data_IF_533365467314
#
_entry.id   IF_533365467314
#
_cell.length_a   1.000
_cell.length_b   1.000
_cell.length_c   1.000
_cell.angle_alpha   90.00
_cell.angle_beta   90.00
_cell.angle_gamma   90.00
#
_symmetry.space_group_name_H-M   'P 1'
#
loop_
_entity.id
_entity.type
_entity.pdbx_description
1 polymer ?
#
# COMPACT_ATOMS: atom_id res chain seq x y z
N UNK A 1 7.50 7.52 -0.35
CA UNK A 1 6.00 7.13 0.35
C UNK A 1 6.69 6.02 1.24
N UNK A 2 6.21 6.59 2.54
CA UNK A 2 5.36 7.41 3.18
C UNK A 2 5.63 8.88 3.54
N UNK A 3 4.64 10.08 3.38
CA UNK A 3 5.02 11.25 3.18
C UNK A 3 5.75 11.85 4.63
N UNK A 4 5.87 11.02 5.74
CA UNK A 4 6.86 11.21 6.99
C UNK A 4 7.06 9.86 7.42
N UNK A 5 8.10 9.90 8.00
CA UNK A 5 9.20 8.32 8.68
C UNK A 5 9.16 8.37 10.27
N UNK A 6 8.66 9.47 10.66
CA UNK A 6 8.09 9.52 12.74
C UNK A 6 6.91 10.29 12.42
N UNK A 7 6.70 10.10 13.81
CA UNK A 7 4.94 10.40 14.37
C UNK A 7 5.35 11.79 14.30
N UNK A 8 6.23 11.85 14.76
CA UNK A 8 6.40 13.26 15.10
C UNK A 8 6.27 14.13 13.65
N UNK A 9 7.09 13.65 12.98
CA UNK A 9 6.94 14.11 11.49
C UNK A 9 5.30 14.35 10.89
N UNK A 10 5.00 12.81 11.24
CA UNK A 10 3.43 13.11 10.66
C UNK A 10 2.60 14.24 11.54
N UNK A 11 2.72 14.19 12.64
CA UNK A 11 2.22 15.68 13.79
C UNK A 11 2.32 16.74 13.09
N UNK A 12 4.11 17.46 12.53
CA UNK A 12 4.21 18.66 12.11
C UNK A 12 3.57 18.60 10.71
N UNK A 13 3.52 17.56 9.48
CA UNK A 13 2.68 17.88 8.46
C UNK A 13 1.00 18.16 8.77
N UNK A 14 0.76 17.71 9.65
CA UNK A 14 -1.21 18.29 10.47
C UNK A 14 -0.78 19.87 10.95
N UNK A 15 -0.23 19.77 11.90
CA UNK A 15 0.38 21.20 12.30
C UNK A 15 0.23 22.30 11.42
N UNK A 16 1.03 21.82 10.54
CA UNK A 16 1.17 23.16 9.63
C UNK A 16 -0.04 23.60 8.61
N UNK A 17 -0.59 22.21 8.25
CA UNK A 17 -1.84 22.07 7.30
C UNK A 17 -3.03 23.00 8.06
N UNK A 18 -3.21 22.57 9.25
CA UNK A 18 -3.93 23.16 9.96
C UNK A 18 -3.80 24.77 10.05
N UNK A 19 -2.51 25.24 10.51
CA UNK A 19 -2.54 26.25 10.96
C UNK A 19 -1.99 27.43 9.62
N UNK A 20 -1.70 26.87 8.74
CA UNK A 20 -1.38 27.84 7.28
C UNK A 20 -2.79 27.54 6.48
N UNK A 21 -3.14 26.64 6.72
CA UNK A 21 -4.71 26.43 6.21
C UNK A 21 -4.55 25.76 4.59
N UNK A 22 -3.49 24.99 4.13
CA UNK A 22 -3.35 25.03 2.96
C UNK A 22 -3.37 23.46 3.22
N UNK A 23 -3.86 23.33 1.84
CA UNK A 23 -3.92 21.74 1.30
C UNK A 23 -2.78 20.88 1.23
N UNK A 24 -2.75 19.73 2.22
CA UNK A 24 -1.53 18.99 2.14
C UNK A 24 -1.79 17.65 1.83
N UNK A 25 -1.50 16.57 0.62
CA UNK A 25 -2.64 15.77 0.11
C UNK A 25 -0.99 14.37 0.27
N UNK A 26 -1.40 13.51 0.36
CA UNK A 26 -0.88 12.80 -0.29
C UNK A 26 -1.47 11.73 -1.51
N UNK A 27 -0.56 11.53 -2.72
CA UNK A 27 -0.67 11.17 -4.18
C UNK A 27 -0.02 9.87 -3.88
N UNK A 28 -0.80 8.83 -3.21
CA UNK A 28 -1.18 7.33 -3.10
C UNK A 28 -2.10 6.84 -4.36
N UNK A 29 -0.71 6.78 -5.28
CA UNK A 29 -1.39 6.25 -6.58
C UNK A 29 -2.06 4.84 -6.38
N UNK A 30 -1.66 3.93 -5.36
CA UNK A 30 -1.93 2.55 -5.50
C UNK A 30 -4.00 2.57 -5.44
N UNK A 31 -4.42 3.55 -4.89
CA UNK A 31 -5.75 3.99 -4.40
C UNK A 31 -6.54 3.76 -5.37
N UNK A 32 -5.93 4.31 -6.68
CA UNK A 32 -6.29 4.74 -8.23
C UNK A 32 -6.10 3.50 -9.08
N UNK A 33 -5.38 2.83 -8.24
CA UNK A 33 -5.66 1.36 -9.26
C UNK A 33 -7.07 0.73 -9.37
N UNK A 34 -7.61 0.26 -10.79
CA UNK A 34 -8.55 0.07 -11.41
C UNK A 34 -9.46 -1.19 -10.44
N UNK A 35 -8.92 -2.27 -10.12
CA UNK A 35 -9.23 -3.37 -9.11
C UNK A 35 -9.19 -2.55 -7.56
N UNK A 36 -8.54 -1.52 -6.96
CA UNK A 36 -8.65 -0.77 -5.75
C UNK A 36 -10.03 -0.09 -6.22
N UNK A 37 -10.18 0.63 -7.14
CA UNK A 37 -11.41 2.05 -7.17
C UNK A 37 -12.80 0.70 -7.43
N UNK A 38 -12.81 -0.27 -7.89
CA UNK A 38 -13.83 -1.15 -8.71
C UNK A 38 -13.92 -2.14 -6.97
N UNK A 39 -13.08 -2.52 -6.21
CA UNK A 39 -13.87 -3.32 -5.06
C UNK A 39 -14.13 -1.99 -3.76
N UNK A 40 -13.08 -0.70 -4.04
CA UNK A 40 -14.12 0.09 -3.31
C UNK A 40 -15.21 0.57 -3.79
N UNK A 41 -16.02 0.84 -5.00
CA UNK A 41 -17.24 0.96 -5.57
C UNK A 41 -18.06 -0.32 -5.59
N UNK A 42 -17.64 -1.70 -5.29
CA UNK A 42 -18.63 -3.07 -4.49
C UNK A 42 -18.78 -2.47 -3.04
N UNK A 43 -17.88 -1.90 -2.28
CA UNK A 43 -17.91 -1.52 -0.87
C UNK A 43 -18.65 -0.58 -0.40
N UNK A 44 -18.59 0.30 -1.23
CA UNK A 44 -19.62 1.80 -1.27
C UNK A 44 -20.81 1.35 -1.53
N UNK A 45 -21.31 0.18 -2.12
CA UNK A 45 -22.58 -0.11 -2.63
C UNK A 45 -23.00 -1.71 -1.90
N UNK A 46 -21.99 -1.88 -0.61
CA UNK A 46 -22.28 -3.01 0.39
C UNK A 46 -22.93 -4.78 0.05
N UNK A 47 -21.43 -4.54 -1.52
CA UNK A 47 -21.52 -6.06 -1.80
C UNK A 47 -20.91 -6.85 -0.96
N UNK A 48 -20.06 -6.44 -0.07
CA UNK A 48 -19.06 -7.63 1.18
C UNK A 48 -20.12 -7.30 1.84
N UNK A 49 -20.96 -6.61 2.43
CA UNK A 49 -21.60 -6.48 3.69
C UNK A 49 -21.00 -6.23 4.45
N UNK A 50 -20.84 -6.43 5.68
CA UNK A 50 -19.69 -6.10 6.76
C UNK A 50 -18.52 -6.25 6.44
N UNK A 51 -17.17 -5.50 6.42
CA UNK A 51 -15.92 -5.51 6.17
C UNK A 51 -15.53 -5.68 7.44
N UNK A 52 -14.79 -7.03 7.69
CA UNK A 52 -14.09 -7.36 8.91
C UNK A 52 -12.75 -6.94 9.10
N UNK A 53 -12.34 -8.02 7.78
CA UNK A 53 -10.98 -7.80 7.49
C UNK A 53 -10.47 -6.86 5.53
N UNK A 54 -9.03 -6.50 6.03
CA UNK A 54 -8.40 -5.97 4.57
C UNK A 54 -7.42 -6.88 4.41
N UNK A 55 -6.43 -7.08 3.51
CA UNK A 55 -4.69 -6.82 3.42
C UNK A 55 -4.24 -6.01 2.40
N UNK A 56 -3.02 -5.54 2.85
CA UNK A 56 -2.21 -4.89 1.70
C UNK A 56 -0.92 -5.21 2.02
N UNK A 57 -0.27 -5.21 0.91
CA UNK A 57 1.28 -5.10 0.86
C UNK A 57 1.98 -4.29 0.06
N UNK A 58 3.78 -4.33 -0.14
CA UNK A 58 4.45 -4.31 -0.58
C UNK A 58 5.57 -4.92 -1.01
N UNK A 59 5.42 -5.78 -1.94
CA UNK A 59 6.19 -7.40 -2.24
C UNK A 59 6.55 -6.99 -3.51
N UNK A 60 7.94 -6.77 -3.66
CA UNK A 60 8.31 -6.44 -4.51
C UNK A 60 9.90 -6.70 -4.81
N UNK A 61 10.60 -7.40 -5.50
CA UNK A 61 11.90 -7.75 -5.56
C UNK A 61 12.68 -6.45 -5.87
N UNK A 62 13.48 -5.72 -4.74
CA UNK A 62 14.53 -4.42 -5.11
C UNK A 62 15.92 -4.76 -4.96
N UNK A 63 16.12 -5.90 -4.83
CA UNK A 63 17.67 -6.42 -4.61
C UNK A 63 18.57 -5.60 -5.56
N UNK A 64 18.01 -5.79 -7.00
CA UNK A 64 18.85 -4.99 -7.54
C UNK A 64 18.89 -4.05 -7.79
N UNK A 65 18.05 -3.04 -7.69
CA UNK A 65 18.01 -1.63 -7.25
C UNK A 65 18.94 -0.64 -6.10
N UNK A 66 18.72 -1.73 -5.29
CA UNK A 66 19.32 -1.49 -3.91
C UNK A 66 20.85 -1.48 -3.69
N UNK A 67 21.40 -2.28 -5.06
CA UNK A 67 22.86 -2.45 -5.11
C UNK A 67 23.21 -1.65 -6.21
N UNK A 68 22.49 -1.60 -7.49
CA UNK A 68 23.16 -0.80 -8.75
C UNK A 68 23.59 0.68 -8.03
N UNK A 69 24.19 1.46 -8.91
CA UNK A 69 24.24 2.62 -9.11
C UNK A 69 23.34 3.77 -9.40
N UNK A 70 23.13 4.47 -8.98
CA UNK A 70 22.23 5.85 -9.44
C UNK A 70 22.17 6.01 -10.88
N UNK A 71 23.11 5.53 -11.61
CA UNK A 71 23.61 5.72 -13.82
C UNK A 71 22.79 4.55 -13.90
N UNK A 72 22.94 3.57 -13.14
CA UNK A 72 22.23 2.36 -13.99
C UNK A 72 20.83 1.81 -13.48
N UNK A 73 20.08 2.82 -13.07
CA UNK A 73 19.11 2.77 -12.00
C UNK A 73 18.80 2.68 -10.39
N UNK A 74 19.59 2.75 -10.10
CA UNK A 74 19.69 2.26 -8.09
C UNK A 74 18.62 3.16 -7.67
N UNK A 75 18.79 3.79 -6.38
CA UNK A 75 18.32 4.05 -5.52
C UNK A 75 18.91 5.76 -5.32
N UNK A 76 18.68 6.57 -5.43
CA UNK A 76 19.93 8.24 -5.27
C UNK A 76 20.14 7.60 -3.45
N UNK A 77 21.54 7.70 -3.80
CA UNK A 77 22.32 7.76 -2.60
C UNK A 77 22.53 6.38 -2.04
N UNK A 78 21.54 5.30 -2.40
CA UNK A 78 21.27 4.22 -1.55
C UNK A 78 20.59 3.97 -0.48
N UNK A 79 19.54 4.98 -0.86
CA UNK A 79 18.82 5.85 0.40
C UNK A 79 18.02 4.48 1.30
N UNK A 80 17.39 3.74 0.45
CA UNK A 80 16.64 1.96 0.95
C UNK A 80 17.50 1.37 1.37
N UNK A 81 18.80 1.30 0.78
CA UNK A 81 19.78 0.55 1.54
C UNK A 81 20.49 0.64 3.04
N UNK A 82 21.03 2.17 3.15
CA UNK A 82 20.95 2.59 4.34
C UNK A 82 19.92 2.67 5.58
N UNK A 83 19.10 3.02 4.66
CA UNK A 83 17.72 2.40 5.46
C UNK A 83 17.78 1.21 6.63
N UNK A 84 17.34 0.07 5.36
CA UNK A 84 17.61 -0.86 6.08
C UNK A 84 18.54 -1.53 7.08
N UNK A 85 19.85 -0.84 6.85
CA UNK A 85 21.24 -0.73 7.79
C UNK A 85 20.78 -0.50 9.28
N UNK A 86 19.69 0.54 9.74
CA UNK A 86 19.54 1.23 10.41
C UNK A 86 18.00 0.86 11.37
N UNK A 87 17.38 0.70 10.37
CA UNK A 87 15.85 0.81 10.96
C UNK A 87 15.46 -1.02 10.59
N UNK A 88 14.27 -1.25 10.88
CA UNK A 88 13.06 -2.31 10.95
C UNK A 88 11.86 -2.03 10.58
N UNK A 89 11.05 -2.74 10.75
CA UNK A 89 9.83 -2.70 10.77
C UNK A 89 9.46 -2.56 9.18
N UNK A 90 8.17 -1.62 9.09
CA UNK A 90 7.69 -1.83 7.69
C UNK A 90 7.67 -0.29 7.02
N UNK A 91 8.58 0.13 6.18
CA UNK A 91 8.98 1.29 5.97
C UNK A 91 8.74 2.39 4.56
N UNK A 92 7.23 1.08 4.11
CA UNK A 92 6.39 1.50 2.80
C UNK A 92 5.27 1.07 3.03
N UNK A 93 4.88 1.37 3.83
CA UNK A 93 3.18 1.35 4.39
C UNK A 93 1.88 1.21 3.45
N UNK A 94 2.09 2.46 2.52
CA UNK A 94 0.97 3.37 2.13
C UNK A 94 0.53 2.57 0.85
N UNK A 95 1.01 1.50 -0.07
CA UNK A 95 0.67 1.27 -1.05
C UNK A 95 -0.36 -0.06 -0.74
N UNK A 96 -0.15 -0.76 0.35
CA UNK A 96 -1.17 -1.50 0.63
C UNK A 96 -2.38 -0.72 1.54
N UNK A 97 -2.03 0.15 2.48
CA UNK A 97 -2.63 0.82 3.44
C UNK A 97 -3.66 1.77 3.04
N UNK A 98 -3.01 2.49 1.64
CA UNK A 98 -4.03 3.22 1.38
C UNK A 98 -5.22 2.99 1.24
N UNK A 99 -5.49 1.59 0.20
CA UNK A 99 -7.00 1.14 -0.61
C UNK A 99 -7.51 0.68 0.48
N UNK A 100 -6.99 0.15 1.76
CA UNK A 100 -7.60 -0.54 2.96
C UNK A 100 -8.00 0.20 3.51
N UNK A 101 -7.54 1.45 4.22
CA UNK A 101 -8.31 2.94 4.73
C UNK A 101 -9.36 3.60 3.82
N UNK A 102 -9.47 3.31 2.10
CA UNK A 102 -10.77 3.71 1.66
C UNK A 102 -11.86 2.69 1.89
N UNK A 103 -11.56 1.61 1.56
CA UNK A 103 -12.21 0.76 1.73
C UNK A 103 -12.98 0.45 2.95
N UNK A 104 -12.55 0.67 4.24
CA UNK A 104 -12.51 0.31 5.71
C UNK A 104 -13.16 1.63 6.02
N UNK A 105 -13.09 2.84 5.17
CA UNK A 105 -13.54 3.88 5.80
C UNK A 105 -12.69 4.51 7.16
N UNK A 106 -11.27 4.21 7.23
CA UNK A 106 -10.97 5.11 7.85
C UNK A 106 -10.34 6.58 7.94
N UNK A 107 -10.70 7.14 9.15
CA UNK A 107 -10.29 8.60 9.82
C UNK A 107 -11.75 9.11 9.26
N UNK A 108 -12.43 8.62 8.70
CA UNK A 108 -14.36 9.04 8.41
C UNK A 108 -15.25 8.16 9.44
N UNK A 109 -14.86 7.26 9.11
CA UNK A 109 -16.36 6.40 10.14
C UNK A 109 -15.62 5.53 10.87
N UNK A 110 -14.36 4.96 10.69
CA UNK A 110 -13.42 4.31 11.80
C UNK A 110 -12.10 4.80 11.75
N UNK A 111 -11.27 4.21 12.65
CA UNK A 111 -10.03 4.30 12.83
C UNK A 111 -8.94 3.40 13.52
N UNK A 112 -7.81 3.54 13.04
CA UNK A 112 -6.55 2.67 13.71
C UNK A 112 -7.11 2.70 15.24
N UNK A 113 -6.35 1.76 16.01
CA UNK A 113 -6.66 1.78 17.36
C UNK A 113 -5.10 1.38 17.66
N UNK A 114 -4.77 0.10 17.74
CA UNK A 114 -3.15 -0.25 17.90
C UNK A 114 -2.98 -1.48 16.86
N UNK A 115 -1.45 -1.50 16.68
CA UNK A 115 -0.64 -2.71 16.07
C UNK A 115 -0.09 -3.58 16.60
N UNK A 116 0.56 -5.05 15.87
CA UNK A 116 1.51 -5.64 16.35
C UNK A 116 2.17 -5.63 15.02
N UNK A 117 3.28 -5.85 15.16
CA UNK A 117 4.45 -5.93 13.93
C UNK A 117 5.44 -7.06 14.44
N UNK A 118 5.86 -8.01 13.22
CA UNK A 118 6.93 -8.95 13.62
C UNK A 118 7.70 -8.90 12.22
N UNK A 119 8.91 -9.19 12.35
CA UNK A 119 9.73 -8.91 10.88
C UNK A 119 10.78 -10.40 11.29
N UNK A 120 11.43 -11.03 10.28
CA UNK A 120 11.95 -12.23 9.92
C UNK A 120 13.33 -11.72 10.45
N UNK A 121 14.04 -12.78 10.37
CA UNK A 121 15.59 -12.45 10.43
C UNK A 121 15.86 -11.74 8.85
N UNK A 122 17.01 -11.20 8.91
CA UNK A 122 17.10 -10.78 7.41
C UNK A 122 18.52 -11.94 7.12
N UNK A 123 18.37 -12.40 5.38
CA UNK A 123 19.48 -13.18 5.18
C UNK A 123 19.15 -12.70 3.44
N UNK A 124 17.84 -12.47 2.72
CA UNK A 124 18.10 -12.29 1.32
C UNK A 124 19.07 -10.85 0.72
N UNK A 125 19.24 -10.14 1.08
CA UNK A 125 20.18 -9.21 0.57
C UNK A 125 21.48 -9.38 0.80
N UNK A 126 22.06 -10.42 1.85
CA UNK A 126 23.24 -10.60 2.06
C UNK A 126 23.49 -11.85 0.77
N UNK A 127 22.56 -12.73 0.68
CA UNK A 127 22.72 -13.37 -0.46
C UNK A 127 22.99 -13.19 -1.74
N UNK A 128 22.07 -12.07 -1.62
CA UNK A 128 22.11 -11.56 -3.54
C UNK A 128 23.52 -10.82 -3.31
N UNK A 129 24.46 -10.16 -2.13
CA UNK A 129 25.63 -9.23 -2.21
C UNK A 129 26.05 -10.38 -2.64
N UNK A 130 25.96 -11.82 -1.94
CA UNK A 130 27.36 -12.55 -2.16
C UNK A 130 27.46 -13.34 -3.53
N UNK A 131 26.03 -13.15 -4.16
CA UNK A 131 26.09 -13.90 -5.47
C UNK A 131 26.41 -12.51 -6.45
N UNK A 132 26.34 -11.14 -6.21
CA UNK A 132 27.21 -10.06 -7.23
C UNK A 132 28.31 -9.88 -6.97
N UNK A 133 28.76 -9.48 -5.57
CA UNK A 133 29.98 -9.79 -5.09
C UNK A 133 31.38 -10.45 -4.72
N UNK A 134 30.51 -11.70 -4.57
CA UNK A 134 31.68 -12.71 -3.79
C UNK A 134 31.49 -12.82 -2.53
N UNK A 135 31.69 -14.33 -2.16
CA UNK A 135 31.39 -14.29 -0.44
C UNK A 135 32.54 -13.55 0.28
N UNK A 136 33.14 -12.95 0.20
CA UNK A 136 34.32 -12.44 1.08
C UNK A 136 34.52 -10.85 0.88
N UNK A 137 32.92 -10.72 -0.11
CA UNK A 137 32.77 -8.96 -0.44
C UNK A 137 32.44 -8.22 1.06
N UNK A 138 32.43 -7.20 1.41
CA UNK A 138 32.15 -6.13 2.69
C UNK A 138 30.73 -6.32 2.39
N UNK A 139 30.04 -6.25 0.98
CA UNK A 139 28.60 -6.18 0.98
C UNK A 139 27.55 -7.59 1.42
N UNK A 140 28.53 -8.53 1.06
CA UNK A 140 27.93 -9.88 1.64
C UNK A 140 28.19 -9.78 3.20
N UNK A 141 28.98 -9.37 3.30
CA UNK A 141 28.77 -9.10 5.39
C UNK A 141 28.05 -7.83 5.57
N UNK A 142 27.52 -7.03 5.53
CA UNK A 142 26.78 -6.15 5.60
C UNK A 142 25.39 -7.34 5.90
N UNK A 143 25.67 -6.14 7.58
CA UNK A 143 24.08 -6.38 8.56
C UNK A 143 23.26 -5.37 8.83
N UNK A 144 21.94 -5.89 8.35
CA UNK A 144 20.50 -5.05 8.06
C UNK A 144 19.65 -5.68 9.06
N UNK A 145 19.07 -4.31 9.55
CA UNK A 145 18.57 -4.47 11.10
C UNK A 145 16.92 -4.57 10.46
N UNK A 146 16.57 -4.51 9.06
CA UNK A 146 15.28 -4.70 8.16
C UNK A 146 15.45 -6.09 7.91
N UNK A 147 14.20 -6.72 8.72
CA UNK A 147 14.08 -8.22 8.25
C UNK A 147 13.54 -8.42 6.43
N UNK A 148 13.68 -9.33 5.85
CA UNK A 148 13.51 -9.79 4.51
C UNK A 148 11.87 -9.98 4.52
N UNK A 149 10.81 -10.22 5.79
CA UNK A 149 9.54 -10.37 5.38
C UNK A 149 8.63 -9.55 6.35
N UNK A 150 8.40 -8.22 6.62
CA UNK A 150 7.52 -7.74 7.94
C UNK A 150 6.10 -7.80 7.85
N UNK A 151 5.50 -8.38 8.73
CA UNK A 151 4.04 -8.41 8.76
C UNK A 151 3.65 -7.85 10.01
N UNK A 152 2.69 -6.89 9.55
CA UNK A 152 1.75 -5.71 11.03
C UNK A 152 0.58 -6.18 10.79
N UNK A 153 0.08 -6.06 11.60
CA UNK A 153 -1.63 -6.50 11.95
C UNK A 153 -2.28 -5.34 12.84
N UNK A 154 -2.96 -4.64 12.05
CA UNK A 154 -3.79 -3.04 12.86
C UNK A 154 -5.23 -3.48 13.10
N UNK A 155 -5.72 -3.49 14.28
CA UNK A 155 -7.05 -3.27 14.93
C UNK A 155 -7.57 -1.65 14.46
N UNK A 156 -8.84 -1.80 14.39
CA UNK A 156 -9.51 -0.63 14.48
C UNK A 156 -10.84 -0.62 15.59
N UNK A 157 -10.73 0.78 15.84
CA UNK A 157 -11.75 1.06 16.95
C UNK A 157 -13.33 0.00 16.74
N UNK A 158 -13.62 -0.12 15.58
CA UNK A 158 -15.10 -0.70 15.30
C UNK A 158 -14.68 -2.10 15.18
N UNK A 159 -13.53 -2.81 15.39
CA UNK A 159 -13.34 -4.30 15.84
C UNK A 159 -12.62 -5.01 14.35
N UNK A 160 -12.88 -4.06 13.29
CA UNK A 160 -11.99 -4.32 12.24
C UNK A 160 -10.43 -4.73 11.95
N UNK A 161 -9.75 -5.80 10.92
CA UNK A 161 -8.29 -6.00 11.14
C UNK A 161 -7.95 -5.60 9.81
N UNK A 162 -6.64 -5.01 9.92
CA UNK A 162 -5.88 -4.73 8.37
C UNK A 162 -4.52 -5.69 8.36
N UNK A 163 -4.22 -6.16 7.37
CA UNK A 163 -2.69 -6.82 7.33
C UNK A 163 -1.84 -6.01 6.60
N UNK A 164 -0.91 -5.55 6.84
CA UNK A 164 0.07 -5.37 6.12
C UNK A 164 1.45 -6.25 5.89
N UNK A 165 2.11 -6.33 4.58
CA UNK A 165 3.33 -7.12 4.68
C UNK A 165 3.95 -6.10 3.59
N UNK A 166 5.30 -6.34 4.31
CA UNK A 166 6.66 -5.92 3.08
C UNK A 166 7.78 -6.75 3.27
N UNK A 167 8.24 -7.14 1.80
CA UNK A 167 9.31 -7.83 1.40
C UNK A 167 9.59 -7.36 -0.06
N UNK A 168 10.83 -6.57 0.52
CA UNK A 168 11.70 -6.17 -0.47
C UNK A 168 13.22 -7.09 -1.16
N UNK A 169 13.67 -8.27 -0.64
CA UNK A 169 14.62 -8.59 -0.29
C UNK A 169 14.58 -10.45 -0.69
N UNK A 170 13.06 -10.98 -1.02
CA UNK A 170 13.08 -12.26 -1.40
C UNK A 170 12.59 -12.45 -2.88
N UNK A 171 12.79 -13.59 -3.67
CA UNK A 171 12.35 -13.45 -5.07
C UNK A 171 10.86 -13.43 -5.42
N UNK A 172 10.16 -13.33 -4.64
CA UNK A 172 8.31 -12.99 -4.44
C UNK A 172 8.22 -11.71 -5.93
N UNK A 173 6.79 -12.63 -6.61
CA UNK A 173 6.60 -12.15 -7.52
C UNK A 173 5.47 -11.13 -6.66
N UNK A 174 5.89 -9.60 -7.47
CA UNK A 174 5.24 -8.59 -7.32
C UNK A 174 3.93 -8.78 -6.50
N UNK A 175 3.14 -8.08 -5.58
CA UNK A 175 1.98 -8.32 -5.24
C UNK A 175 2.12 -7.28 -4.04
N UNK A 176 0.59 -6.56 -3.93
CA UNK A 176 -0.20 -5.51 -2.79
C UNK A 176 -0.90 -6.58 -2.23
N UNK A 177 -1.40 -7.75 -2.57
CA UNK A 177 -2.18 -8.37 -1.87
C UNK A 177 -3.52 -7.69 -2.18
N UNK A 178 -4.06 -6.70 -1.76
CA UNK A 178 -5.40 -6.13 -1.89
C UNK A 178 -6.80 -7.29 -1.76
N UNK A 179 -6.90 -7.71 -0.76
CA UNK A 179 -7.81 -8.64 -0.06
C UNK A 179 -8.87 -7.87 0.45
N UNK A 180 -10.14 -8.06 0.04
CA UNK A 180 -11.12 -7.68 1.20
C UNK A 180 -12.07 -8.95 1.42
N UNK A 181 -12.88 -8.61 2.83
CA UNK A 181 -13.02 -10.19 3.56
C UNK A 181 -14.10 -9.47 3.94
N UNK A 182 -15.59 -9.92 3.81
CA UNK A 182 -16.68 -9.14 3.95
C UNK A 182 -17.62 -10.31 4.80
N UNK A 183 -18.90 -9.96 5.22
CA UNK A 183 -19.52 -11.36 5.57
C UNK A 183 -20.71 -11.62 4.44
N UNK A 184 -20.43 -11.12 2.95
CA UNK A 184 -21.22 -11.29 2.24
C UNK A 184 -20.46 -11.46 0.70
N UNK A 185 -18.97 -11.31 1.10
CA UNK A 185 -18.43 -11.38 0.00
C UNK A 185 -16.61 -10.91 0.41
N UNK A 186 -15.92 -11.60 -1.08
CA UNK A 186 -14.15 -11.66 -1.12
C UNK A 186 -14.06 -11.18 -2.20
N UNK A 187 -12.74 -10.26 -2.34
CA UNK A 187 -12.31 -9.58 -3.43
C UNK A 187 -10.96 -9.88 -2.91
N UNK A 188 -9.95 -10.39 -4.36
CA UNK A 188 -8.34 -10.42 -4.00
C UNK A 188 -8.13 -10.20 -5.45
N UNK A 189 -7.00 -9.06 -5.51
CA UNK A 189 -6.52 -9.25 -6.79
C UNK A 189 -4.87 -9.54 -7.26
N UNK A 190 -4.14 -10.17 -6.52
CA UNK A 190 -2.98 -11.39 -6.51
C UNK A 190 -3.14 -12.12 -5.77
N UNK A 191 -2.59 -13.46 -6.50
CA UNK A 191 -1.50 -12.62 -7.77
C UNK A 191 -2.59 -13.16 -8.94
N UNK A 192 -3.65 -13.52 -9.03
CA UNK A 192 -4.73 -13.24 -10.14
C UNK A 192 -6.18 -12.39 -9.42
N UNK A 193 -7.02 -11.95 -10.34
CA UNK A 193 -8.39 -11.26 -9.67
C UNK A 193 -9.17 -12.22 -9.32
N UNK A 194 -9.51 -12.49 -8.50
CA UNK A 194 -10.68 -13.50 -7.30
C UNK A 194 -12.19 -12.60 -6.75
N UNK A 195 -13.19 -13.05 -7.21
CA UNK A 195 -14.21 -12.47 -6.68
C UNK A 195 -15.56 -13.36 -5.89
N UNK A 196 -15.61 -13.39 -5.10
CA UNK A 196 -16.46 -14.90 -4.40
C UNK A 196 -17.72 -13.37 -3.38
N UNK A 197 -19.34 -14.56 -3.87
CA UNK A 197 -20.11 -13.14 -3.34
C UNK A 197 -21.62 -14.11 -3.13
N UNK A 198 -22.06 -14.25 -2.04
CA UNK A 198 -23.13 -14.84 -1.72
C UNK A 198 -24.23 -14.53 -2.64
N UNK A 199 -24.94 -15.53 -3.15
CA UNK A 199 -25.07 -16.79 -2.30
C UNK A 199 -24.23 -18.44 -2.76
N UNK A 200 -23.27 -17.83 -3.40
CA UNK A 200 -22.36 -18.67 -4.12
C UNK A 200 -21.39 -19.07 -3.25
N UNK A 201 -21.50 -18.71 -1.94
CA UNK A 201 -20.67 -19.13 -0.84
C UNK A 201 -19.28 -18.82 -1.23
N UNK A 202 -17.84 -19.96 -1.25
CA UNK A 202 -17.10 -20.06 -1.26
C UNK A 202 -16.22 -19.89 -2.68
N UNK A 203 -17.12 -20.39 -3.73
CA UNK A 203 -17.12 -20.32 -5.18
C UNK A 203 -16.55 -19.62 -5.99
N UNK A 204 -15.25 -18.93 -6.46
CA UNK A 204 -15.14 -17.46 -7.08
C UNK A 204 -15.84 -17.52 -8.62
N UNK A 205 -15.95 -16.52 -9.10
CA UNK A 205 -16.46 -16.02 -10.34
C UNK A 205 -15.17 -16.30 -10.94
N UNK A 206 -15.70 -17.36 -12.21
CA UNK A 206 -14.66 -17.35 -13.29
C UNK A 206 -14.97 -17.03 -14.60
N UNK A 207 -14.00 -16.71 -15.53
CA UNK A 207 -14.65 -16.84 -16.86
C UNK A 207 -15.51 -14.84 -17.21
N UNK A 208 -16.25 -15.40 -17.75
CA UNK A 208 -17.44 -14.42 -18.18
C UNK A 208 -18.11 -13.67 -16.95
N UNK A 209 -18.33 -14.42 -16.25
CA UNK A 209 -19.54 -14.18 -15.36
C UNK A 209 -18.31 -13.50 -14.04
N UNK A 210 -16.99 -13.42 -13.98
CA UNK A 210 -15.67 -12.53 -13.39
C UNK A 210 -15.95 -11.33 -14.17
N UNK A 211 -15.66 -11.35 -15.33
CA UNK A 211 -15.87 -9.72 -16.37
C UNK A 211 -16.75 -9.72 -16.75
N UNK A 212 -17.55 -9.78 -16.55
CA UNK A 212 -18.80 -8.85 -16.23
C UNK A 212 -19.71 -8.61 -14.97
N UNK A 213 -18.98 -8.90 -14.36
CA UNK A 213 -18.88 -8.28 -12.80
C UNK A 213 -17.74 -6.99 -12.01
N UNK A 214 -16.91 -7.01 -13.29
CA UNK A 214 -15.42 -6.49 -13.14
C UNK A 214 -16.08 -5.51 -13.96
N UNK A 215 -16.03 -5.61 -14.69
CA UNK A 215 -16.90 -4.34 -16.21
C UNK A 215 -18.24 -3.59 -15.22
N UNK A 216 -19.57 -4.16 -14.50
CA UNK A 216 -20.78 -3.39 -13.57
C UNK A 216 -19.92 -2.75 -12.69
N UNK A 217 -19.32 -3.12 -12.10
CA UNK A 217 -18.51 -2.45 -10.61
C UNK A 217 -17.21 -1.00 -10.87
N UNK A 218 -17.41 -1.68 -12.00
CA UNK A 218 -16.36 -0.47 -12.93
C UNK A 218 -16.01 1.27 -11.92
N UNK A 219 -15.33 1.52 -11.42
CA UNK A 219 -15.19 2.70 -10.99
C UNK A 219 -15.30 4.00 -11.50
N UNK A 220 -16.12 4.85 -11.45
CA UNK A 220 -16.14 5.95 -12.59
C UNK A 220 -15.36 6.50 -12.85
N UNK A 221 -14.01 6.94 -12.30
CA UNK A 221 -12.53 7.60 -12.56
C UNK A 221 -12.05 5.98 -13.53
N UNK A 222 -12.29 4.81 -13.54
CA UNK A 222 -11.73 4.15 -14.26
C UNK A 222 -12.54 4.22 -15.45
N UNK A 223 -13.63 4.46 -15.74
CA UNK A 223 -14.60 4.17 -16.67
C UNK A 223 -14.86 5.97 -17.27
N UNK A 224 -14.22 6.73 -17.39
CA UNK A 224 -13.94 7.94 -17.23
C UNK A 224 -12.73 8.31 -17.42
N UNK A 225 -11.67 9.07 -16.82
CA UNK A 225 -10.33 9.39 -16.57
C UNK A 225 -9.37 8.37 -17.22
N UNK A 226 -9.62 6.75 -16.51
CA UNK A 226 -8.71 5.88 -16.84
C UNK A 226 -9.07 5.65 -18.46
N UNK A 227 -9.95 5.31 -19.23
CA UNK A 227 -10.67 5.45 -20.16
C UNK A 227 -9.77 6.27 -21.40
N UNK A 228 -9.50 7.68 -20.68
CA UNK A 228 -8.77 8.71 -21.39
C UNK A 228 -7.49 8.60 -21.45
N UNK A 229 -7.10 7.95 -20.18
CA UNK A 229 -5.42 7.21 -20.41
C UNK A 229 -4.85 6.52 -21.12
N UNK A 230 -5.85 5.64 -21.45
CA UNK A 230 -5.81 4.36 -22.19
C UNK A 230 -5.48 4.52 -23.96
N UNK A 231 -6.61 5.65 -23.95
CA UNK A 231 -6.77 6.42 -25.31
C UNK A 231 -5.48 7.14 -25.71
N UNK A 232 -5.29 7.47 -25.01
CA UNK A 232 -3.55 8.38 -25.23
C UNK A 232 -2.38 7.60 -25.02
N UNK A 233 -2.68 6.44 -25.05
CA UNK A 233 -1.76 5.55 -24.95
C UNK A 233 -0.42 5.42 -23.69
N UNK A 234 -1.17 6.26 -22.70
CA UNK A 234 -0.23 6.14 -21.15
C UNK A 234 -0.07 5.15 -20.54
N UNK A 235 1.36 4.88 -20.33
CA UNK A 235 1.50 3.35 -19.55
C UNK A 235 1.06 3.37 -18.37
N UNK A 236 1.06 4.35 -17.49
CA UNK A 236 -0.51 3.45 -15.97
C UNK A 236 -1.58 4.66 -16.12
N UNK A 237 -2.14 3.88 -15.64
CA UNK A 237 -3.85 4.38 -15.44
C UNK A 237 -3.98 5.29 -14.71
N UNK A 238 -3.30 4.64 -13.22
CA UNK A 238 -3.53 5.11 -11.67
C UNK A 238 -2.52 6.32 -11.93
N UNK A 239 -1.34 6.09 -12.11
CA UNK A 239 -0.89 7.68 -11.97
C UNK A 239 -1.87 8.70 -13.04
N UNK A 240 -1.91 8.46 -13.98
CA UNK A 240 -2.46 9.39 -14.51
C UNK A 240 -4.26 10.16 -14.27
N UNK A 241 -4.92 9.05 -13.21
CA UNK A 241 -6.00 9.29 -12.80
C UNK A 241 -5.60 9.81 -11.35
N UNK A 242 -4.95 9.70 -10.59
CA UNK A 242 -4.38 10.23 -9.52
C UNK A 242 -4.13 11.68 -9.53
N UNK A 243 -3.42 12.27 -10.82
CA UNK A 243 -2.71 14.08 -10.76
C UNK A 243 -4.06 14.41 -11.71
N UNK A 244 -4.67 13.41 -12.65
CA UNK A 244 -6.09 14.43 -13.19
C UNK A 244 -6.77 14.52 -11.86
N UNK A 245 -7.18 13.87 -11.07
CA UNK A 245 -7.85 14.15 -9.92
C UNK A 245 -7.30 15.11 -8.73
N UNK A 246 -6.50 15.48 -8.81
CA UNK A 246 -5.56 16.35 -7.95
C UNK A 246 -5.95 17.69 -8.82
N UNK A 247 -5.59 17.71 -9.72
CA UNK A 247 -5.67 18.87 -10.69
C UNK A 247 -7.40 19.44 -10.70
N UNK A 248 -8.04 18.32 -10.85
CA UNK A 248 -9.76 19.06 -11.28
C UNK A 248 -10.20 18.95 -9.73
N UNK A 249 -9.72 18.66 -8.60
CA UNK A 249 -10.03 19.17 -7.24
C UNK A 249 -9.87 20.63 -6.72
N UNK A 250 -8.38 20.49 -7.41
CA UNK A 250 -7.39 22.11 -6.82
C UNK A 250 -8.43 23.29 -8.21
N UNK A 251 -8.76 22.99 -9.16
CA UNK A 251 -9.46 23.57 -9.89
C UNK A 251 -11.08 24.23 -9.80
N UNK A 252 -11.80 23.16 -9.26
CA UNK A 252 -12.86 23.27 -8.91
C UNK A 252 -12.98 23.43 -7.43
N UNK A 253 -12.04 23.93 -6.71
CA UNK A 253 -12.63 24.43 -5.15
C UNK A 253 -13.23 22.81 -4.59
N UNK A 254 -12.96 21.84 -4.97
CA UNK A 254 -13.44 20.22 -4.12
C UNK A 254 -12.75 19.88 -3.39
N UNK A 255 -13.19 19.06 -2.33
CA UNK A 255 -12.43 18.44 -1.41
C UNK A 255 -11.79 17.25 -2.41
N UNK A 256 -9.91 17.26 -1.80
CA UNK A 256 -8.78 16.23 -2.19
C UNK A 256 -9.61 15.07 -1.76
N UNK A 257 -9.40 13.83 -2.88
CA UNK A 257 -9.71 12.69 -2.48
C UNK A 257 -9.26 11.76 -0.95
N UNK A 258 -7.70 12.71 -0.92
CA UNK A 258 -6.93 12.22 0.14
C UNK A 258 -6.48 13.87 0.98
N UNK A 259 -6.70 13.75 2.35
CA UNK A 259 -5.72 14.89 3.03
C UNK A 259 -4.54 14.93 3.58
N UNK A 260 -4.49 15.71 4.39
CA UNK A 260 -3.36 15.48 5.45
C UNK A 260 -3.26 14.32 6.63
N UNK A 261 -4.39 14.13 6.72
CA UNK A 261 -4.88 13.33 8.13
C UNK A 261 -4.77 11.86 7.26
N UNK A 262 -4.82 11.12 6.10
CA UNK A 262 -4.44 10.42 5.37
C UNK A 262 -2.94 10.21 5.25
N UNK A 263 -2.50 11.19 5.07
CA UNK A 263 -0.96 11.33 4.81
C UNK A 263 -0.47 10.53 5.73
N UNK A 264 -1.01 11.51 6.83
CA UNK A 264 0.13 11.48 8.52
C UNK A 264 -0.40 10.08 8.95
N UNK A 265 -1.74 9.73 8.64
CA UNK A 265 -1.96 8.12 9.74
C UNK A 265 -1.91 7.41 9.11
N UNK A 266 -1.90 6.91 7.56
CA UNK A 266 -1.25 5.90 6.70
C UNK A 266 0.72 5.96 7.05
N UNK A 267 1.26 6.90 7.08
CA UNK A 267 2.60 7.50 7.53
C UNK A 267 3.85 6.88 8.88
N UNK A 268 2.90 7.32 9.71
CA UNK A 268 2.58 7.06 11.36
C UNK A 268 3.52 5.42 11.46
N UNK A 269 2.81 4.09 10.56
CA UNK A 269 2.75 2.98 10.86
C UNK A 269 4.39 2.45 10.26
N UNK A 270 5.05 3.50 9.80
CA UNK A 270 6.62 3.41 9.61
C UNK A 270 7.36 3.45 10.70
N UNK A 271 7.18 4.04 11.85
CA UNK A 271 7.53 4.29 13.04
C UNK A 271 7.05 3.63 13.83
N UNK A 272 5.61 3.15 14.38
CA UNK A 272 4.98 2.15 14.72
C UNK A 272 5.04 0.83 14.85
N UNK A 273 5.17 0.56 13.55
CA UNK A 273 5.61 -0.88 13.75
C UNK A 273 7.08 -1.05 13.84
N UNK A 274 8.29 -0.31 13.30
CA UNK A 274 9.30 -0.41 14.47
C UNK A 274 9.55 -0.55 15.89
N UNK A 275 8.80 0.12 16.09
CA UNK A 275 8.35 -0.20 17.91
C UNK A 275 8.39 -1.11 18.24
N UNK A 276 6.97 -1.46 17.39
CA UNK A 276 6.44 -2.78 17.99
C UNK A 276 7.35 -4.02 17.67
N UNK A 277 8.51 -3.86 16.63
CA UNK A 277 9.37 -5.04 16.35
C UNK A 277 10.26 -5.06 17.40
N UNK A 278 10.71 -3.88 17.79
CA UNK A 278 11.43 -3.78 18.82
C UNK A 278 11.59 -4.01 20.16
N UNK A 279 10.02 -3.95 20.59
CA UNK A 279 9.48 -4.22 21.71
C UNK A 279 8.97 -5.72 21.63
N UNK A 280 8.84 -6.37 20.53
CA UNK A 280 8.17 -7.60 20.37
C UNK A 280 6.23 -7.87 20.98
N UNK A 281 6.08 -6.37 20.94
CA UNK A 281 4.96 -6.60 21.39
C UNK A 281 3.60 -5.03 20.67
#
# INVERSE_FOLDING_TARGET
>A
VPAAMSVEECWQLVDTAEKTRRHCIMLENCCYDPFALMTLNMAQRGLFGEIMHVEGAYIHDLRSMYFAEESEGGYHNHWGKRYSIEHTGNPYPTHGLGPACQILDIHRSDRMEYLVSMSTHQAGMSEYARRLFGEYSPEAHQKYQLGDVNTTLIHTLKGKTIMLQYDISTPRPYSRLQTVCGTLGFAQKYPVPCIALDPNGDTPLEGELLEKMMARYKHPFSATIGEEAHRRGLPNEMNYVMDYRLIHCLRNGLPLDMDVYDAAEWSCITELSEKSVLNKS
#
